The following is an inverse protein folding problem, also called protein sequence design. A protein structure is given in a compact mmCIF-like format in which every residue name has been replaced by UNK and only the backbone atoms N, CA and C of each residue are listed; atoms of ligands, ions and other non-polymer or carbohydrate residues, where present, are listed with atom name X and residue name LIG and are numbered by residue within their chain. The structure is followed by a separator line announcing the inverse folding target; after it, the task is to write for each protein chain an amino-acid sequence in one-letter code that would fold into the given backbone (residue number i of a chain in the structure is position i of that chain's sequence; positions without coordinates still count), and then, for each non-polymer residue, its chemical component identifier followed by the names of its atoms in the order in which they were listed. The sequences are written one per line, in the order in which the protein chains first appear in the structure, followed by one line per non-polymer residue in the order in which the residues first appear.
data_IF_307157293993
#
_entry.id   IF_307157293993
#
_cell.length_a   1.000
_cell.length_b   1.000
_cell.length_c   1.000
_cell.angle_alpha   90.00
_cell.angle_beta   90.00
_cell.angle_gamma   90.00
#
_symmetry.space_group_name_H-M   'P 1'
#
loop_
_entity.id
_entity.type
_entity.pdbx_description
1 polymer ?
#
# COMPACT_ATOMS: atom_id res chain seq x y z
N UNK A 1 -17.76 27.81 -7.97
CA UNK A 1 -16.94 28.86 -6.89
C UNK A 1 -16.07 27.48 -5.95
N UNK A 2 -14.86 27.49 -6.72
CA UNK A 2 -14.12 26.27 -5.73
C UNK A 2 -13.05 27.38 -5.06
N UNK A 3 -13.15 27.93 -3.63
CA UNK A 3 -12.14 28.23 -2.87
C UNK A 3 -10.72 27.86 -3.03
N UNK A 4 -10.32 28.85 -3.48
CA UNK A 4 -8.47 28.41 -3.56
C UNK A 4 -7.73 28.65 -2.51
N UNK A 5 -8.09 27.33 -1.70
CA UNK A 5 -7.47 27.32 -0.61
C UNK A 5 -6.15 26.21 -0.96
N UNK A 6 -5.14 27.05 -0.09
CA UNK A 6 -3.96 26.63 -0.03
C UNK A 6 -3.90 25.13 0.44
N UNK A 7 -3.07 24.13 -0.20
CA UNK A 7 -3.50 22.81 0.31
C UNK A 7 -2.48 23.07 1.26
N UNK A 8 -2.67 22.58 2.65
CA UNK A 8 -1.61 21.91 3.96
C UNK A 8 -1.00 21.00 3.64
N UNK A 9 0.63 20.79 3.92
CA UNK A 9 1.05 19.47 4.10
C UNK A 9 0.46 19.31 5.40
N UNK A 10 1.30 17.83 5.40
CA UNK A 10 1.32 16.96 7.35
C UNK A 10 2.10 17.69 8.13
N UNK A 11 3.11 17.87 7.64
CA UNK A 11 4.34 18.97 8.69
C UNK A 11 3.36 20.49 9.25
N UNK A 12 3.07 20.75 8.11
CA UNK A 12 2.22 22.27 8.45
C UNK A 12 1.22 21.78 9.37
N UNK A 13 0.12 20.54 8.75
CA UNK A 13 -1.27 20.62 10.21
C UNK A 13 -0.38 19.94 11.76
N UNK A 14 0.25 19.38 11.90
CA UNK A 14 1.33 19.10 12.92
C UNK A 14 1.47 20.08 13.77
N UNK A 15 2.13 21.08 13.13
CA UNK A 15 2.76 22.88 13.64
C UNK A 15 1.38 23.58 14.10
N UNK A 16 0.02 22.92 13.60
CA UNK A 16 -1.12 23.87 13.84
C UNK A 16 -1.84 23.02 15.12
N UNK A 17 -1.25 21.87 15.64
CA UNK A 17 -1.60 20.86 16.11
C UNK A 17 -0.98 21.37 17.74
N UNK A 18 0.28 21.37 17.69
CA UNK A 18 1.00 22.26 18.62
C UNK A 18 0.87 23.05 19.36
N UNK A 19 0.71 24.91 18.12
CA UNK A 19 0.29 25.60 18.46
C UNK A 19 -0.63 26.30 19.92
N UNK A 20 -1.76 25.14 20.17
CA UNK A 20 -3.02 25.61 21.02
C UNK A 20 -2.59 24.78 22.04
N UNK A 21 -1.68 23.72 22.37
CA UNK A 21 -1.29 23.05 23.33
C UNK A 21 -0.24 24.39 24.00
N UNK A 22 0.78 24.79 23.51
CA UNK A 22 1.51 25.53 23.84
C UNK A 22 0.90 26.92 24.22
N UNK A 23 -0.67 27.18 24.25
CA UNK A 23 -1.08 28.06 24.39
C UNK A 23 -2.41 28.20 25.02
N UNK A 24 -2.17 27.37 26.39
CA UNK A 24 -3.04 27.49 27.29
C UNK A 24 -3.87 28.34 27.53
N UNK A 25 -4.83 28.43 27.11
CA UNK A 25 -6.25 29.44 27.36
C UNK A 25 -6.44 30.30 26.20
N UNK A 26 -5.63 29.95 25.35
CA UNK A 26 -6.25 31.52 23.63
C UNK A 26 -7.49 30.74 22.98
N UNK A 27 -8.07 31.89 22.57
CA UNK A 27 -9.11 31.22 22.03
C UNK A 27 -9.04 30.48 21.05
N UNK A 28 -9.92 29.92 19.97
CA UNK A 28 -10.02 29.24 18.96
C UNK A 28 -9.60 30.32 17.19
N UNK A 29 -10.87 31.27 17.61
CA UNK A 29 -10.50 32.07 17.05
C UNK A 29 -9.09 32.66 17.00
N UNK A 30 -8.19 33.37 18.18
CA UNK A 30 -7.12 34.09 17.85
C UNK A 30 -6.38 33.03 17.28
N UNK A 31 -6.31 32.17 17.65
CA UNK A 31 -4.94 31.19 16.72
C UNK A 31 -5.13 30.95 15.49
N UNK A 32 -6.31 30.31 15.18
CA UNK A 32 -7.03 31.07 13.63
C UNK A 32 -6.32 31.85 12.78
N UNK A 33 -6.56 33.16 13.55
CA UNK A 33 -6.01 34.30 13.02
C UNK A 33 -4.70 33.97 13.06
N UNK A 34 -3.90 33.99 13.87
CA UNK A 34 -2.56 33.96 13.72
C UNK A 34 -2.00 33.51 12.81
N UNK A 35 -2.46 31.78 12.12
CA UNK A 35 -1.86 30.87 11.92
C UNK A 35 -2.98 31.28 9.83
N UNK A 36 -3.54 32.16 9.81
CA UNK A 36 -4.09 32.76 8.68
C UNK A 36 -4.71 31.45 8.05
N UNK A 37 -5.75 30.89 9.17
CA UNK A 37 -6.66 30.05 8.53
C UNK A 37 -7.89 29.83 8.97
N UNK A 38 -8.96 29.65 8.31
CA UNK A 38 -10.14 29.70 8.55
C UNK A 38 -10.40 28.66 10.01
N UNK A 39 -11.43 29.23 10.59
CA UNK A 39 -11.38 28.71 12.02
C UNK A 39 -12.46 27.16 11.92
N UNK A 40 -12.82 27.12 10.59
CA UNK A 40 -13.36 25.89 10.24
C UNK A 40 -12.41 24.98 9.82
N UNK A 41 -11.40 25.18 9.06
CA UNK A 41 -10.51 24.73 8.92
C UNK A 41 -9.50 24.16 10.24
N UNK A 42 -9.20 25.10 10.94
CA UNK A 42 -8.90 24.69 12.05
C UNK A 42 -9.64 23.30 13.13
N UNK A 43 -10.81 23.79 13.40
CA UNK A 43 -11.60 23.02 13.63
C UNK A 43 -11.69 21.18 13.13
N UNK A 44 -11.36 21.38 12.36
CA UNK A 44 -11.51 20.04 11.12
C UNK A 44 -10.06 19.22 11.66
N UNK A 45 -9.01 20.43 11.30
CA UNK A 45 -7.63 19.70 11.83
C UNK A 45 -7.64 18.99 13.31
N UNK A 46 -8.03 20.23 14.41
CA UNK A 46 -8.09 19.44 15.57
C UNK A 46 -8.67 18.13 15.67
N UNK A 47 -9.96 18.25 14.89
CA UNK A 47 -10.80 16.57 15.38
C UNK A 47 -10.23 15.80 14.49
N UNK A 48 -9.31 15.91 13.79
CA UNK A 48 -8.70 15.04 13.05
C UNK A 48 -7.09 14.55 13.69
N UNK A 49 -6.52 14.95 14.32
CA UNK A 49 -5.34 15.19 15.04
C UNK A 49 -4.82 13.71 15.04
N UNK A 50 -5.36 12.44 15.69
CA UNK A 50 -4.62 11.12 15.39
C UNK A 50 -4.17 10.46 14.15
N UNK A 51 -5.47 10.93 13.19
CA UNK A 51 -5.41 10.29 12.10
C UNK A 51 -3.90 11.13 11.49
N UNK A 52 -4.09 12.09 11.77
CA UNK A 52 -2.84 13.19 11.29
C UNK A 52 -1.27 12.71 11.87
N UNK A 53 -1.53 12.48 12.69
CA UNK A 53 -0.26 11.71 13.36
C UNK A 53 0.37 10.64 13.12
N UNK A 54 -0.62 9.15 13.10
CA UNK A 54 -0.62 8.23 12.30
C UNK A 54 0.19 8.28 11.31
N UNK A 55 -0.94 9.38 10.23
CA UNK A 55 -0.11 9.45 8.71
C UNK A 55 1.04 10.18 8.49
N UNK A 56 1.43 10.92 9.46
CA UNK A 56 2.27 12.00 9.62
C UNK A 56 4.12 10.19 9.95
N UNK A 57 4.04 9.78 10.44
CA UNK A 57 5.08 8.58 11.18
C UNK A 57 5.00 7.50 10.01
N UNK A 58 3.46 7.48 9.25
CA UNK A 58 3.61 6.31 7.67
C UNK A 58 4.53 7.19 6.48
N UNK A 59 4.06 8.39 6.72
CA UNK A 59 4.04 9.19 4.81
C UNK A 59 4.99 10.31 4.92
N UNK A 60 5.53 10.51 6.50
CA UNK A 60 6.40 11.92 6.39
C UNK A 60 5.99 12.75 6.36
N UNK A 61 6.48 13.97 6.40
CA UNK A 61 5.71 15.62 6.37
C UNK A 61 6.01 15.57 5.52
N UNK A 62 6.35 15.70 4.28
CA UNK A 62 5.86 16.77 3.08
C UNK A 62 4.56 16.43 2.36
N UNK A 63 4.07 15.04 2.73
CA UNK A 63 2.92 15.20 2.04
C UNK A 63 1.55 15.46 2.19
N UNK A 64 1.22 16.09 1.10
CA UNK A 64 -0.32 17.45 0.78
C UNK A 64 -1.72 16.63 1.40
N UNK A 65 -1.73 15.65 0.23
CA UNK A 65 -2.82 14.59 0.22
C UNK A 65 -2.49 13.25 0.54
N UNK A 66 -3.21 12.38 1.67
CA UNK A 66 -2.90 11.03 1.63
C UNK A 66 -3.88 10.78 0.78
N UNK A 67 -4.11 10.27 -0.54
CA UNK A 67 -5.10 9.28 -1.08
C UNK A 67 -4.32 8.13 -1.42
N UNK A 68 -5.27 7.50 -0.61
CA UNK A 68 -4.63 5.82 -1.16
C UNK A 68 -4.81 5.55 -2.89
N UNK A 69 -3.80 4.60 -3.27
CA UNK A 69 -4.13 4.51 -4.50
C UNK A 69 -5.46 3.86 -4.79
N UNK A 70 -5.59 3.34 -6.12
CA UNK A 70 -6.49 2.28 -6.64
C UNK A 70 -6.59 0.92 -5.85
N UNK A 71 -5.02 0.71 -5.96
CA UNK A 71 -4.85 -0.44 -5.62
C UNK A 71 -4.10 -1.04 -4.10
N UNK A 72 -4.57 0.03 -3.04
CA UNK A 72 -3.99 0.09 -1.87
C UNK A 72 -3.75 -1.15 -0.85
N UNK A 73 -5.07 -2.14 -1.42
CA UNK A 73 -4.80 -3.66 -0.82
C UNK A 73 -3.34 -4.48 -1.30
N UNK A 74 -3.35 -3.81 -2.60
CA UNK A 74 -2.25 -4.92 -3.15
C UNK A 74 -0.92 -4.32 -2.69
N UNK A 75 -0.59 -2.99 -2.91
CA UNK A 75 0.65 -2.25 -2.43
C UNK A 75 0.91 -2.79 -1.16
N UNK A 76 -0.29 -2.70 -0.05
CA UNK A 76 -0.43 -2.97 0.78
C UNK A 76 0.23 -4.14 1.35
N UNK A 77 -0.44 -5.77 0.22
CA UNK A 77 0.81 -6.95 0.37
C UNK A 77 1.59 -7.29 0.10
N UNK A 78 2.14 -6.06 -1.10
CA UNK A 78 3.76 -6.03 -2.03
C UNK A 78 4.83 -5.39 -0.58
N UNK A 79 4.26 -4.34 0.19
CA UNK A 79 5.39 -3.95 1.42
C UNK A 79 5.09 -4.79 2.47
N UNK A 80 3.72 -5.49 2.53
CA UNK A 80 4.00 -6.77 3.60
C UNK A 80 4.93 -8.24 3.58
N UNK A 81 4.80 -8.34 1.83
CA UNK A 81 6.00 -9.56 1.64
C UNK A 81 7.14 -9.24 1.75
N UNK A 82 7.62 -7.41 1.10
CA UNK A 82 9.24 -7.13 1.25
C UNK A 82 9.88 -7.42 2.82
N UNK A 83 8.74 -6.54 3.44
CA UNK A 83 9.01 -6.72 5.10
C UNK A 83 9.00 -8.22 5.82
N UNK A 84 8.82 -9.19 5.38
CA UNK A 84 8.63 -10.38 5.71
C UNK A 84 9.88 -11.35 5.41
N UNK A 85 10.32 -10.98 4.53
CA UNK A 85 11.92 -11.44 4.20
C UNK A 85 12.93 -11.01 5.43
N UNK A 86 12.93 -12.19 6.30
CA UNK A 86 14.07 -11.65 7.62
C UNK A 86 15.20 -11.65 6.63
N UNK A 87 15.88 -10.41 6.86
CA UNK A 87 17.49 -9.98 6.01
C UNK A 87 18.70 -10.60 7.43
N UNK A 88 18.01 -11.19 8.03
CA UNK A 88 18.47 -12.24 8.74
C UNK A 88 19.38 -13.36 8.29
N UNK A 89 20.86 -13.13 8.62
CA UNK A 89 21.37 -14.41 8.14
C UNK A 89 21.94 -14.20 6.47
N UNK A 90 23.26 -13.45 5.95
CA UNK A 90 23.69 -13.44 4.81
C UNK A 90 23.72 -15.28 4.56
N UNK A 91 23.31 -16.01 3.39
CA UNK A 91 22.95 -16.98 2.97
C UNK A 91 24.68 -17.19 2.77
N UNK A 92 24.66 -18.43 3.85
CA UNK A 92 25.59 -19.23 3.86
C UNK A 92 26.50 -19.21 2.37
N UNK A 93 25.46 -19.45 0.89
CA UNK A 93 26.49 -19.13 -0.33
C UNK A 93 27.49 -18.95 -0.97
N UNK A 94 28.50 -18.43 0.16
CA UNK A 94 29.72 -18.36 0.88
C UNK A 94 30.76 -19.75 0.36
N UNK A 95 30.00 -20.96 1.12
CA UNK A 95 30.78 -22.29 1.01
C UNK A 95 30.19 -23.43 0.35
N UNK A 96 28.82 -23.30 -0.57
CA UNK A 96 29.06 -23.75 -2.03
C UNK A 96 29.72 -23.94 -2.74
N UNK A 97 30.95 -25.39 -2.16
CA UNK A 97 31.67 -26.05 -3.38
C UNK A 97 30.90 -26.74 -3.89
N UNK A 98 30.52 -26.06 -5.21
CA UNK A 98 30.28 -26.53 -6.31
C UNK A 98 30.87 -27.69 -7.04
N UNK A 99 30.23 -29.40 -6.34
CA UNK A 99 30.81 -30.10 -7.11
C UNK A 99 31.30 -29.90 -8.77
N UNK A 100 32.51 -29.15 -9.62
CA UNK A 100 32.49 -29.20 -10.47
C UNK A 100 32.97 -27.86 -11.37
N UNK A 101 33.63 -27.58 -11.71
CA UNK A 101 33.79 -26.29 -12.95
C UNK A 101 32.70 -26.24 -13.48
N UNK A 102 32.60 -24.54 -13.91
CA UNK A 102 31.56 -24.72 -15.18
C UNK A 102 31.79 -25.38 -16.17
N UNK A 103 33.35 -25.23 -16.89
CA UNK A 103 33.36 -26.53 -18.00
C UNK A 103 32.71 -27.76 -17.83
N UNK A 104 33.20 -28.31 -16.80
CA UNK A 104 32.44 -29.41 -16.63
C UNK A 104 30.72 -29.73 -16.54
N UNK A 105 30.25 -28.55 -16.55
CA UNK A 105 28.60 -28.87 -16.67
C UNK A 105 28.61 -27.93 -18.03
N UNK A 106 29.57 -27.12 -19.22
CA UNK A 106 29.04 -27.08 -20.32
C UNK A 106 29.14 -28.15 -21.12
N UNK A 107 30.50 -29.24 -20.81
CA UNK A 107 31.13 -30.14 -21.56
C UNK A 107 30.47 -31.45 -21.34
N UNK A 108 29.13 -31.26 -20.15
CA UNK A 108 28.25 -32.41 -20.26
C UNK A 108 27.37 -32.48 -21.28
N UNK A 109 26.55 -31.30 -21.92
CA UNK A 109 25.70 -31.04 -22.78
C UNK A 109 26.31 -31.02 -24.14
N UNK A 110 26.36 -31.79 -25.01
CA UNK A 110 27.30 -32.32 -25.79
C UNK A 110 26.34 -31.88 -27.22
N UNK A 111 24.61 -31.81 -26.97
CA UNK A 111 23.74 -31.48 -27.60
C UNK A 111 23.25 -29.96 -27.61
N UNK A 112 23.73 -29.07 -26.74
CA UNK A 112 23.91 -27.86 -26.40
C UNK A 112 24.44 -27.03 -27.40
N UNK A 113 23.81 -26.63 -29.08
CA UNK A 113 24.50 -25.90 -30.17
C UNK A 113 24.83 -24.61 -29.75
N UNK A 114 26.19 -24.60 -29.18
CA UNK A 114 26.99 -23.36 -29.05
C UNK A 114 26.85 -22.36 -30.75
N UNK A 115 25.71 -21.50 -30.61
CA UNK A 115 25.85 -20.54 -30.85
C UNK A 115 27.24 -20.07 -31.52
N UNK A 116 27.68 -19.77 -32.50
CA UNK A 116 28.91 -19.60 -33.43
C UNK A 116 29.08 -17.94 -32.96
N UNK A 117 30.26 -17.44 -32.45
CA UNK A 117 30.18 -16.28 -32.38
C UNK A 117 29.27 -15.28 -32.96
N UNK A 118 28.60 -14.97 -32.57
CA UNK A 118 27.87 -13.69 -33.49
C UNK A 118 28.24 -12.54 -33.47
N UNK A 119 29.00 -11.31 -34.61
CA UNK A 119 29.36 -10.57 -34.81
C UNK A 119 28.66 -9.38 -34.17
N UNK A 120 28.78 -8.27 -33.43
CA UNK A 120 27.86 -7.04 -33.17
C UNK A 120 27.60 -6.47 -34.55
N UNK A 121 28.05 -6.82 -35.68
CA UNK A 121 27.74 -5.84 -37.09
C UNK A 121 26.62 -7.06 -37.71
N UNK A 122 26.56 -8.28 -37.99
CA UNK A 122 25.71 -9.15 -38.22
C UNK A 122 24.57 -9.52 -37.47
N UNK A 123 24.76 -8.36 -36.31
CA UNK A 123 23.01 -8.50 -35.47
C UNK A 123 22.44 -7.06 -35.74
N UNK A 124 22.99 -6.49 -36.59
CA UNK A 124 22.71 -4.75 -36.72
C UNK A 124 21.95 -5.36 -38.12
N UNK A 125 22.61 -5.78 -38.97
CA UNK A 125 22.44 -6.14 -40.37
C UNK A 125 21.24 -6.95 -40.25
N UNK A 126 20.67 -7.94 -39.25
CA UNK A 126 19.68 -8.65 -39.42
C UNK A 126 18.66 -8.20 -38.50
N UNK A 127 18.87 -7.00 -37.70
CA UNK A 127 17.93 -6.21 -37.37
C UNK A 127 17.59 -4.86 -37.70
N UNK A 128 17.78 -4.71 -39.29
CA UNK A 128 17.06 -4.00 -40.01
C UNK A 128 16.21 -4.66 -40.77
N UNK A 129 14.93 -4.59 -39.77
CA UNK A 129 13.76 -5.48 -41.00
C UNK A 129 13.50 -3.85 -42.07
N UNK A 130 13.85 -4.53 -43.03
CA UNK A 130 13.89 -3.65 -44.89
C UNK A 130 12.29 -2.99 -44.22
N UNK A 131 12.45 -1.39 -44.06
CA UNK A 131 11.76 -0.52 -43.96
C UNK A 131 10.53 -0.07 -45.14
N UNK A 132 9.98 -1.08 -46.02
CA UNK A 132 9.85 -0.80 -47.20
C UNK A 132 7.82 -1.04 -46.67
N UNK A 133 7.08 -0.14 -46.46
CA UNK A 133 5.96 -0.14 -46.75
C UNK A 133 5.09 -0.93 -45.09
N UNK A 134 4.19 -0.10 -44.93
CA UNK A 134 2.72 0.08 -45.46
C UNK A 134 2.54 1.42 -44.72
N UNK A 135 2.07 2.93 -45.20
CA UNK A 135 1.37 3.64 -45.11
C UNK A 135 0.09 3.41 -45.11
N UNK A 136 -1.03 3.11 -44.00
CA UNK A 136 -2.26 3.50 -44.18
C UNK A 136 -2.73 4.52 -43.09
N UNK A 137 -3.31 5.71 -43.30
CA UNK A 137 -3.91 6.48 -42.78
C UNK A 137 -5.84 6.10 -42.56
N UNK A 138 -5.86 6.03 -41.30
CA UNK A 138 -7.19 6.40 -40.86
C UNK A 138 -7.39 6.87 -39.24
N UNK A 139 -7.71 8.26 -39.91
CA UNK A 139 -8.44 9.34 -38.59
C UNK A 139 -9.51 8.79 -38.74
N UNK A 140 -9.87 7.97 -37.37
CA UNK A 140 -10.89 7.93 -36.80
C UNK A 140 -11.76 8.79 -35.84
N UNK A 141 -12.31 9.93 -35.44
CA UNK A 141 -12.77 10.95 -34.99
C UNK A 141 -13.76 10.01 -34.57
N UNK A 142 -14.74 9.25 -33.51
CA UNK A 142 -15.61 9.48 -33.28
C UNK A 142 -15.77 10.03 -31.45
N UNK A 143 -16.62 11.12 -31.66
CA UNK A 143 -17.22 11.51 -29.59
C UNK A 143 -18.40 10.88 -29.57
N UNK A 144 -18.22 10.36 -28.18
CA UNK A 144 -19.29 9.46 -27.54
C UNK A 144 -19.13 9.98 -26.26
N UNK A 145 -19.85 11.65 -25.86
CA UNK A 145 -20.32 12.01 -24.33
C UNK A 145 -21.29 10.84 -23.95
N UNK A 146 -21.26 10.18 -22.84
CA UNK A 146 -22.42 9.30 -21.93
C UNK A 146 -22.28 9.50 -20.86
N UNK A 147 -22.07 10.17 -19.99
CA UNK A 147 -22.69 10.22 -18.25
C UNK A 147 -23.75 9.17 -18.09
N UNK A 148 -22.73 8.42 -17.35
CA UNK A 148 -24.13 7.13 -16.41
C UNK A 148 -23.51 7.69 -15.15
N UNK A 149 -24.36 7.67 -14.06
CA UNK A 149 -25.10 7.88 -12.89
C UNK A 149 -25.69 6.67 -12.33
N UNK A 150 -24.82 5.71 -11.97
CA UNK A 150 -25.30 4.52 -11.39
C UNK A 150 -24.64 4.25 -9.51
N UNK A 151 -25.24 4.66 -8.71
CA UNK A 151 -25.08 5.15 -7.49
C UNK A 151 -25.62 3.59 -6.78
N UNK A 152 -24.16 2.42 -6.30
CA UNK A 152 -24.38 1.66 -6.14
C UNK A 152 -24.22 1.87 -4.69
N UNK A 153 -24.89 1.86 -4.07
CA UNK A 153 -24.63 2.00 -2.05
C UNK A 153 -24.59 0.90 -1.51
N UNK A 154 -23.32 -0.23 -1.93
CA UNK A 154 -23.20 -1.47 -1.19
C UNK A 154 -22.80 -0.92 0.44
N UNK A 155 -23.56 -1.34 0.96
CA UNK A 155 -24.23 -1.60 2.46
C UNK A 155 -23.19 -2.61 3.05
N UNK A 156 -21.54 -2.25 3.28
CA UNK A 156 -20.63 -3.92 3.47
C UNK A 156 -21.05 -3.58 5.14
N UNK A 157 -21.62 -4.35 5.81
CA UNK A 157 -21.96 -4.64 7.03
C UNK A 157 -20.97 -4.69 8.01
N UNK A 158 -19.95 -3.96 8.61
CA UNK A 158 -19.09 -3.80 9.30
C UNK A 158 -18.89 -5.20 10.18
N UNK A 159 -18.25 -6.28 9.63
CA UNK A 159 -17.47 -7.54 10.32
C UNK A 159 -16.22 -7.29 11.23
N UNK A 160 -16.61 -6.36 12.51
CA UNK A 160 -15.24 -6.66 12.93
C UNK A 160 -14.68 -7.88 13.77
N UNK A 161 -13.11 -7.90 12.83
CA UNK A 161 -12.69 -9.35 12.71
C UNK A 161 -11.49 -8.91 14.24
N UNK A 162 -12.08 -9.39 14.72
CA UNK A 162 -11.36 -10.19 15.89
C UNK A 162 -10.50 -11.12 15.55
N UNK A 163 -9.09 -10.22 15.56
CA UNK A 163 -7.69 -11.25 15.36
C UNK A 163 -7.63 -11.57 16.58
N UNK A 164 -7.51 -13.11 17.08
CA UNK A 164 -6.89 -13.06 18.70
C UNK A 164 -5.23 -13.58 18.29
N UNK A 165 -4.00 -12.77 18.22
CA UNK A 165 -3.24 -13.64 18.69
C UNK A 165 -2.80 -14.45 19.46
N UNK A 166 -2.91 -15.59 19.67
CA UNK A 166 -2.24 -16.84 20.85
C UNK A 166 -0.98 -17.03 20.14
N UNK A 167 -0.15 -15.90 21.18
CA UNK A 167 1.46 -16.43 20.80
C UNK A 167 1.38 -17.75 21.21
N UNK A 168 2.42 -18.33 20.45
CA UNK A 168 2.65 -20.09 20.52
C UNK A 168 4.53 -20.00 20.08
N UNK A 169 5.04 -19.82 20.82
CA UNK A 169 6.16 -19.94 20.79
C UNK A 169 7.27 -21.55 20.26
N UNK A 170 7.42 -21.20 19.20
CA UNK A 170 8.81 -22.50 18.94
C UNK A 170 7.98 -23.62 18.44
N UNK A 171 7.96 -23.68 17.06
CA UNK A 171 8.58 -25.01 16.29
C UNK A 171 8.33 -25.08 14.80
N UNK A 172 8.27 -24.69 13.76
CA UNK A 172 8.10 -25.42 12.52
C UNK A 172 8.60 -26.92 12.28
N UNK A 173 7.70 -27.26 10.74
CA UNK A 173 7.53 -26.95 10.02
C UNK A 173 6.10 -27.45 9.36
N UNK A 174 5.39 -27.30 8.38
CA UNK A 174 4.68 -27.89 7.52
C UNK A 174 3.56 -29.12 7.81
N UNK A 175 2.66 -28.76 7.12
CA UNK A 175 1.60 -29.37 6.58
C UNK A 175 0.43 -28.96 6.15
N UNK A 176 -0.21 -28.89 4.81
CA UNK A 176 -1.79 -28.62 4.50
C UNK A 176 -2.92 -29.67 5.39
N UNK A 177 -3.41 -29.03 6.70
CA UNK A 177 -4.79 -30.21 6.73
C UNK A 177 -5.59 -29.21 6.84
N UNK A 178 -6.56 -29.28 5.60
CA UNK A 178 -7.70 -28.71 5.37
C UNK A 178 -8.89 -29.96 6.62
N UNK A 179 -9.14 -29.12 7.60
CA UNK A 179 -9.72 -29.86 9.05
C UNK A 179 -11.06 -28.85 8.74
N UNK A 180 -12.51 -29.78 8.61
CA UNK A 180 -13.55 -29.30 8.37
C UNK A 180 -14.17 -28.05 9.37
N UNK A 181 -15.20 -27.32 8.62
CA UNK A 181 -16.29 -26.67 10.07
C UNK A 181 -17.01 -27.52 10.88
N UNK A 182 -17.01 -27.13 11.70
CA UNK A 182 -18.05 -26.90 12.52
C UNK A 182 -18.88 -25.58 13.28
N UNK A 183 -20.27 -25.19 13.36
CA UNK A 183 -20.44 -24.44 14.05
C UNK A 183 -21.03 -24.49 15.26
N UNK A 184 -20.32 -23.93 16.16
CA UNK A 184 -20.29 -23.59 17.85
C UNK A 184 -21.55 -22.52 18.09
N UNK A 185 -22.69 -22.86 18.67
CA UNK A 185 -23.73 -21.87 18.94
C UNK A 185 -23.36 -21.29 19.68
N UNK A 186 -24.29 -20.38 19.51
CA UNK A 186 -24.94 -18.95 20.65
C UNK A 186 -24.72 -19.34 22.39
N UNK A 187 -24.51 -18.44 23.16
CA UNK A 187 -25.18 -18.07 24.03
C UNK A 187 -24.84 -16.19 24.20
N UNK A 188 -26.07 -15.20 24.24
CA UNK A 188 -26.25 -14.04 24.75
C UNK A 188 -26.78 -14.49 26.35
N UNK A 189 -25.77 -13.85 27.25
CA UNK A 189 -26.00 -13.75 28.58
C UNK A 189 -26.62 -12.22 28.80
N UNK A 190 -27.78 -11.87 28.61
CA UNK A 190 -28.27 -10.36 29.13
C UNK A 190 -28.48 -9.89 30.86
N UNK A 191 -26.97 -9.99 31.23
CA UNK A 191 -26.86 -9.34 32.59
C UNK A 191 -27.89 -8.27 32.95
N UNK A 192 -29.61 -7.64 33.47
CA UNK A 192 -30.06 -6.79 34.04
C UNK A 192 -29.62 -6.46 35.12
N UNK A 193 -29.52 -4.67 34.62
CA UNK A 193 -29.19 -3.86 35.71
C UNK A 193 -30.25 -3.94 36.77
N UNK A 194 -29.73 -4.66 38.20
CA UNK A 194 -30.81 -4.14 39.41
C UNK A 194 -30.50 -2.84 39.73
N UNK A 195 -31.05 -2.25 39.60
CA UNK A 195 -31.31 -1.13 40.17
C UNK A 195 -32.03 -0.79 42.06
N UNK A 196 -30.85 -1.01 42.92
CA UNK A 196 -31.65 -1.06 43.99
C UNK A 196 -32.03 0.99 44.47
N UNK A 197 -33.05 1.08 44.88
CA UNK A 197 -33.71 1.83 45.92
C UNK A 197 -34.39 1.23 47.12
N UNK A 198 -33.79 2.06 48.12
CA UNK A 198 -33.36 3.01 48.93
C UNK A 198 -32.93 2.98 49.55
#
# INVERSE_FOLDING_TARGET
MSRNRKPLTLGEKLHIIEEPEKRNGATKASIARNLNIPESSLKTILAKKDSILLKAAKFGLNRKATKDGKYAAMEKALVECEAAVPVDDEPEFANLELPGSFVDYVGADDDVAVCSEVSLDDIIETVRPDTAGTSDEEEMDDAAEASAKGGNKLHVGSQTLRIFYAGFADTVPCILAVVAVLPFQTATLRMGKLCFRR
#
